data_IF_471132084883
#
_entry.id   IF_471132084883
#
_cell.length_a   1.000
_cell.length_b   1.000
_cell.length_c   1.000
_cell.angle_alpha   90.00
_cell.angle_beta   90.00
_cell.angle_gamma   90.00
#
_symmetry.space_group_name_H-M   'P 1'
#
loop_
_entity.id
_entity.type
_entity.pdbx_description
1 polymer ?
#
# COMPACT_ATOMS: atom_id res chain seq x y z
N UNK A 1 -5.02 19.72 -4.75
CA UNK A 1 -6.24 18.77 -5.09
C UNK A 1 -6.12 18.73 -3.43
N UNK A 2 -7.41 18.36 -2.64
CA UNK A 2 -7.43 18.22 -1.53
C UNK A 2 -7.16 16.92 -1.07
N UNK A 3 -7.02 16.47 -0.16
CA UNK A 3 -6.36 14.77 0.13
C UNK A 3 -7.71 14.04 0.22
N UNK A 4 -8.78 14.78 0.65
CA UNK A 4 -10.60 14.12 0.48
C UNK A 4 -10.74 13.63 -0.82
N UNK A 5 -10.62 14.27 -2.07
CA UNK A 5 -10.93 14.39 -2.97
C UNK A 5 -10.03 13.17 -3.78
N UNK A 6 -8.45 13.22 -3.51
CA UNK A 6 -7.91 11.80 -4.02
C UNK A 6 -8.02 11.03 -3.54
N UNK A 7 -8.40 10.68 -2.22
CA UNK A 7 -8.91 9.32 -1.38
C UNK A 7 -10.40 9.06 -2.21
N UNK A 8 -11.15 9.51 -2.46
CA UNK A 8 -12.55 9.54 -3.29
C UNK A 8 -12.52 8.85 -4.08
N UNK A 9 -11.78 9.37 -4.92
CA UNK A 9 -11.22 8.88 -6.37
C UNK A 9 -10.63 7.98 -6.26
N UNK A 10 -9.64 7.43 -5.45
CA UNK A 10 -8.88 6.35 -5.39
C UNK A 10 -9.62 4.72 -4.92
N UNK A 11 -10.60 5.38 -3.90
CA UNK A 11 -12.02 4.25 -3.85
C UNK A 11 -12.91 4.24 -5.18
N UNK A 12 -13.14 5.11 -5.44
CA UNK A 12 -14.34 5.13 -6.33
C UNK A 12 -13.46 4.03 -7.63
N UNK A 13 -12.40 4.56 -7.88
CA UNK A 13 -11.49 3.13 -9.00
C UNK A 13 -11.30 2.02 -8.41
N UNK A 14 -10.79 2.13 -7.25
CA UNK A 14 -10.63 0.44 -7.01
C UNK A 14 -11.65 -0.30 -6.78
N UNK A 15 -12.79 0.21 -6.22
CA UNK A 15 -14.29 -0.02 -5.77
C UNK A 15 -15.10 -0.57 -7.36
N UNK A 16 -15.13 0.33 -7.99
CA UNK A 16 -15.25 0.15 -9.77
C UNK A 16 -14.53 -1.16 -10.07
N UNK A 17 -13.38 -1.33 -10.60
CA UNK A 17 -12.61 -2.25 -10.77
C UNK A 17 -12.64 -3.79 -9.99
N UNK A 18 -13.10 -3.61 -8.56
CA UNK A 18 -13.26 -4.25 -7.73
C UNK A 18 -15.03 -5.31 -8.43
N UNK A 19 -16.04 -4.52 -8.44
CA UNK A 19 -17.18 -4.78 -8.46
C UNK A 19 -17.39 -5.30 -10.01
N UNK A 20 -16.30 -4.96 -11.61
CA UNK A 20 -15.92 -5.36 -12.58
C UNK A 20 -15.84 -6.78 -12.36
N UNK A 21 -14.46 -7.21 -11.72
CA UNK A 21 -14.20 -8.67 -11.44
C UNK A 21 -15.27 -9.41 -11.14
N UNK A 22 -15.79 -8.75 -9.78
CA UNK A 22 -17.00 -9.65 -9.31
C UNK A 22 -18.29 -10.31 -10.17
N UNK A 23 -18.48 -8.92 -11.31
CA UNK A 23 -19.31 -9.53 -12.10
C UNK A 23 -18.86 -10.48 -13.31
N UNK A 24 -17.18 -10.32 -13.55
CA UNK A 24 -16.70 -11.08 -14.40
C UNK A 24 -16.59 -12.59 -14.08
N UNK A 25 -16.26 -12.89 -12.13
CA UNK A 25 -15.67 -13.80 -12.39
C UNK A 25 -16.29 -14.43 -11.44
N UNK A 26 -17.32 -14.14 -10.32
CA UNK A 26 -18.65 -15.11 -9.68
C UNK A 26 -19.74 -15.29 -10.19
N UNK A 27 -20.27 -16.40 -10.80
CA UNK A 27 -21.58 -16.50 -11.45
C UNK A 27 -22.32 -17.11 -10.47
N UNK A 28 -22.19 -17.06 -8.92
CA UNK A 28 -23.24 -17.36 -8.26
C UNK A 28 -22.68 -16.97 -6.75
N UNK A 29 -23.47 -15.22 -7.13
CA UNK A 29 -22.92 -14.00 -5.95
C UNK A 29 -23.87 -14.40 -4.58
N UNK A 30 -25.17 -15.37 -4.90
CA UNK A 30 -26.05 -15.23 -3.72
C UNK A 30 -25.42 -16.32 -2.70
N UNK A 31 -24.66 -17.37 -3.09
CA UNK A 31 -24.21 -18.45 -2.29
C UNK A 31 -22.64 -18.17 -1.71
N UNK A 32 -22.03 -17.27 -2.49
CA UNK A 32 -20.92 -16.57 -1.75
C UNK A 32 -21.52 -15.66 -0.61
N UNK A 33 -22.13 -15.09 -0.80
CA UNK A 33 -22.90 -14.05 0.03
C UNK A 33 -23.15 -14.97 1.28
N UNK A 34 -24.02 -16.03 1.29
CA UNK A 34 -24.78 -16.82 2.21
C UNK A 34 -23.38 -17.31 2.56
N UNK A 35 -21.96 -17.70 2.58
CA UNK A 35 -20.91 -18.44 3.31
C UNK A 35 -19.71 -17.16 3.98
N UNK A 36 -20.43 -15.78 3.42
CA UNK A 36 -19.12 -14.81 4.02
C UNK A 36 -18.87 -14.22 5.48
N UNK A 37 -20.06 -14.97 6.45
CA UNK A 37 -20.12 -14.11 7.49
C UNK A 37 -19.29 -15.73 8.35
N UNK A 38 -19.70 -17.16 7.94
CA UNK A 38 -18.81 -18.02 8.76
C UNK A 38 -16.72 -18.11 7.91
N UNK A 39 -16.94 -17.26 6.82
CA UNK A 39 -15.40 -17.33 6.29
C UNK A 39 -14.73 -15.75 7.06
N UNK A 40 -15.83 -15.03 7.13
CA UNK A 40 -14.87 -13.57 7.54
C UNK A 40 -14.38 -14.11 9.09
N UNK A 41 -15.84 -14.75 10.00
CA UNK A 41 -15.74 -15.12 11.57
C UNK A 41 -13.99 -15.58 11.55
N UNK A 42 -13.84 -16.89 10.20
CA UNK A 42 -12.46 -17.53 10.45
C UNK A 42 -11.34 -16.91 10.09
N UNK A 43 -11.44 -15.70 9.27
CA UNK A 43 -10.33 -15.19 8.65
C UNK A 43 -10.48 -13.86 10.22
N UNK A 44 -11.33 -13.57 10.58
CA UNK A 44 -11.36 -12.54 11.92
C UNK A 44 -9.58 -12.20 12.30
N UNK A 45 -9.43 -13.16 12.77
CA UNK A 45 -7.98 -12.96 13.76
C UNK A 45 -6.69 -12.06 12.95
N UNK A 46 -7.02 -12.86 11.56
CA UNK A 46 -5.68 -12.44 10.62
C UNK A 46 -5.85 -10.73 10.04
N UNK A 47 -7.25 -10.46 9.87
CA UNK A 47 -7.71 -8.99 9.76
C UNK A 47 -7.40 -8.02 10.67
N UNK A 48 -7.72 -8.69 12.08
CA UNK A 48 -7.27 -7.84 13.25
C UNK A 48 -5.77 -7.80 13.65
N UNK A 49 -5.02 -8.33 13.12
CA UNK A 49 -3.81 -8.63 12.75
C UNK A 49 -3.28 -7.39 11.95
N UNK A 50 -3.55 -7.34 10.74
CA UNK A 50 -2.92 -6.56 9.98
C UNK A 50 -3.56 -5.49 10.39
N UNK A 51 -4.93 -5.03 10.72
CA UNK A 51 -5.17 -4.06 11.25
C UNK A 51 -4.57 -3.39 12.18
N UNK A 52 -3.74 -4.34 13.54
CA UNK A 52 -3.03 -3.57 14.43
C UNK A 52 -1.87 -3.19 13.92
N UNK A 53 -1.34 -4.15 12.90
CA UNK A 53 -0.09 -3.65 12.22
C UNK A 53 -0.17 -2.47 11.58
N UNK A 54 -1.01 -2.44 11.09
CA UNK A 54 -1.32 -0.84 9.96
C UNK A 54 -1.24 0.16 11.20
N UNK A 55 -2.01 0.14 11.58
CA UNK A 55 -1.99 1.04 13.25
C UNK A 55 -0.25 1.42 13.63
N UNK A 56 -0.08 0.34 14.19
CA UNK A 56 1.21 0.63 14.63
C UNK A 56 2.43 1.49 13.46
N UNK A 57 1.91 1.19 12.41
CA UNK A 57 2.85 1.78 11.38
C UNK A 57 2.22 3.12 10.81
N UNK A 58 0.86 3.41 11.13
CA UNK A 58 0.80 4.83 11.01
C UNK A 58 1.33 5.85 12.30
N UNK A 59 0.89 5.24 13.31
CA UNK A 59 1.64 6.06 14.54
C UNK A 59 2.94 6.08 14.14
N UNK A 60 4.47 4.90 13.83
CA UNK A 60 5.43 5.18 13.70
C UNK A 60 5.74 6.11 12.19
N UNK A 61 4.75 6.11 11.43
CA UNK A 61 5.23 6.94 10.62
C UNK A 61 5.30 8.95 10.84
N UNK A 62 4.09 8.75 11.16
CA UNK A 62 3.71 10.00 12.24
C UNK A 62 4.91 10.61 13.15
N UNK A 63 5.89 9.90 13.56
CA UNK A 63 6.97 10.45 14.65
C UNK A 63 7.84 10.27 13.51
N UNK A 64 8.34 9.65 12.59
CA UNK A 64 9.33 9.77 11.75
C UNK A 64 9.22 11.09 10.79
N UNK A 65 8.05 11.09 10.19
CA UNK A 65 7.80 12.89 9.83
C UNK A 65 8.46 14.02 10.73
N UNK A 66 8.03 13.77 11.92
CA UNK A 66 8.45 14.83 13.21
C UNK A 66 9.63 14.85 13.26
N UNK A 67 10.28 14.00 13.44
CA UNK A 67 11.58 13.84 13.54
C UNK A 67 12.62 14.22 12.44
N UNK A 68 12.19 14.22 10.96
CA UNK A 68 13.08 14.77 10.01
C UNK A 68 13.00 16.07 9.84
N UNK A 69 11.67 16.41 9.97
CA UNK A 69 11.51 17.67 10.36
C UNK A 69 12.62 18.77 11.25
N UNK A 70 13.07 17.57 12.24
CA UNK A 70 13.82 18.73 13.25
C UNK A 70 15.31 18.37 13.11
N UNK A 71 15.30 17.10 12.44
CA UNK A 71 17.08 16.29 12.25
C UNK A 71 17.44 17.54 10.66
N UNK A 72 16.45 17.71 10.14
CA UNK A 72 17.11 18.54 8.53
C UNK A 72 17.75 17.88 7.95
N UNK A 73 17.50 16.38 7.64
CA UNK A 73 18.42 15.54 7.24
C UNK A 73 18.07 15.19 5.56
N UNK A 74 18.56 15.39 4.68
CA UNK A 74 18.29 15.32 3.27
C UNK A 74 18.10 14.13 2.56
N UNK A 75 17.60 12.62 3.00
CA UNK A 75 18.07 11.03 2.51
C UNK A 75 17.64 11.60 0.25
N UNK A 76 17.83 12.61 -0.17
CA UNK A 76 17.69 12.69 -1.22
C UNK A 76 19.31 12.89 -1.84
N UNK A 77 20.25 13.00 -1.22
CA UNK A 77 21.78 13.03 -1.08
C UNK A 77 22.21 11.84 -1.03
N UNK A 78 21.73 11.15 0.23
CA UNK A 78 21.90 9.66 0.62
C UNK A 78 21.91 8.91 -0.60
N UNK A 79 20.60 9.01 -0.97
CA UNK A 79 19.93 7.87 -2.37
C UNK A 79 21.23 8.49 -3.24
N UNK A 80 21.16 10.00 -3.44
CA UNK A 80 21.96 9.94 -4.86
C UNK A 80 23.50 9.38 -4.63
N UNK A 81 23.93 9.46 -3.39
CA UNK A 81 25.31 8.70 -2.92
C UNK A 81 25.34 7.33 -3.14
N UNK A 82 24.67 6.48 -2.93
CA UNK A 82 24.35 4.90 -3.76
C UNK A 82 23.73 4.64 -5.16
N UNK A 83 23.19 5.16 -5.53
CA UNK A 83 22.16 4.89 -6.75
C UNK A 83 23.31 5.76 -8.17
N UNK A 84 23.61 7.27 -7.67
CA UNK A 84 24.57 7.85 -8.38
C UNK A 84 23.91 8.63 -9.17
N UNK A 85 24.28 8.57 -10.70
CA UNK A 85 23.26 9.52 -11.33
C UNK A 85 22.25 8.24 -11.82
N UNK A 86 21.69 7.15 -11.81
CA UNK A 86 20.96 5.80 -12.22
C UNK A 86 19.58 6.90 -12.18
N UNK A 87 19.23 7.21 -11.25
CA UNK A 87 17.69 7.70 -11.22
C UNK A 87 17.60 9.08 -12.12
N UNK A 88 18.87 9.74 -12.29
CA UNK A 88 18.45 10.67 -13.15
C UNK A 88 18.78 10.30 -14.82
N UNK A 89 19.44 9.57 -15.55
CA UNK A 89 19.20 8.67 -16.28
C UNK A 89 18.42 7.89 -16.65
N UNK A 90 17.31 7.42 -15.31
CA UNK A 90 16.27 6.69 -15.86
C UNK A 90 15.17 7.67 -15.86
N UNK A 91 15.01 8.75 -14.94
CA UNK A 91 13.99 9.94 -15.66
C UNK A 91 14.38 10.47 -16.75
N UNK A 92 15.68 10.86 -17.31
CA UNK A 92 15.85 11.68 -18.69
C UNK A 92 15.43 10.17 -19.67
N UNK A 93 15.05 9.61 -19.73
CA UNK A 93 14.93 8.49 -20.49
C UNK A 93 13.49 8.30 -20.64
N UNK A 94 13.17 8.22 -19.51
CA UNK A 94 11.33 8.19 -19.45
C UNK A 94 10.09 9.36 -19.73
N UNK A 95 9.73 9.41 -21.06
CA UNK A 95 9.11 10.27 -21.48
C UNK A 95 7.98 10.95 -20.78
N UNK A 96 7.90 12.26 -20.67
CA UNK A 96 7.14 12.68 -19.88
C UNK A 96 5.58 11.93 -19.95
N UNK A 97 4.93 11.61 -20.58
CA UNK A 97 3.84 11.25 -20.88
C UNK A 97 3.50 9.75 -20.41
N UNK A 98 4.39 9.05 -19.50
CA UNK A 98 4.37 8.14 -19.28
C UNK A 98 4.25 7.97 -17.34
N UNK A 99 4.94 9.22 -17.14
CA UNK A 99 5.18 9.80 -15.60
C UNK A 99 3.89 9.68 -15.12
N UNK A 100 2.65 10.44 -16.06
CA UNK A 100 1.56 10.61 -15.25
C UNK A 100 0.73 8.98 -15.16
N UNK A 101 0.84 7.98 -16.38
CA UNK A 101 0.77 7.05 -16.58
C UNK A 101 0.98 6.02 -15.00
N UNK A 102 2.46 6.25 -14.64
CA UNK A 102 2.78 5.23 -13.81
C UNK A 102 2.47 5.49 -12.29
N UNK A 103 2.35 6.71 -12.55
CA UNK A 103 1.57 7.37 -11.31
C UNK A 103 0.18 7.01 -10.95
N UNK A 104 -0.71 6.67 -12.40
CA UNK A 104 -1.88 6.19 -11.75
C UNK A 104 -2.22 5.16 -11.60
N UNK A 105 -1.28 4.35 -12.49
CA UNK A 105 -0.97 2.51 -11.73
C UNK A 105 -0.31 2.59 -10.64
N UNK A 106 0.28 3.32 -10.52
CA UNK A 106 0.75 3.05 -8.64
C UNK A 106 -0.61 3.46 -7.58
N UNK A 107 -1.17 4.39 -7.99
CA UNK A 107 -1.44 4.89 -7.02
C UNK A 107 -3.09 4.17 -7.01
N UNK A 108 -3.83 3.99 -8.30
CA UNK A 108 -5.39 3.15 -8.45
C UNK A 108 -5.07 1.71 -8.36
N UNK A 109 -3.51 1.04 -8.95
CA UNK A 109 -3.39 -0.08 -8.96
C UNK A 109 -2.88 -1.04 -7.90
N UNK A 110 -2.27 -0.27 -7.19
CA UNK A 110 -2.36 -0.47 -5.64
C UNK A 110 -3.20 -0.52 -4.57
N UNK A 111 -4.28 0.08 -4.88
CA UNK A 111 -5.16 -0.14 -3.72
C UNK A 111 -6.14 -1.47 -4.49
N UNK A 112 -6.10 -1.07 -5.57
CA UNK A 112 -7.01 -2.34 -6.63
C UNK A 112 -6.63 -3.69 -6.02
N UNK A 113 -5.44 -3.95 -6.21
CA UNK A 113 -4.24 -4.82 -6.22
C UNK A 113 -4.35 -5.93 -4.53
N UNK A 114 -4.32 -4.78 -3.75
CA UNK A 114 -4.53 -4.83 -2.53
C UNK A 114 -5.86 -6.21 -2.08
N UNK A 115 -6.72 -5.00 -2.36
CA UNK A 115 -8.28 -5.24 -1.51
C UNK A 115 -8.69 -6.35 -2.32
N UNK A 116 -8.75 -6.44 -3.54
CA UNK A 116 -8.99 -7.58 -4.45
C UNK A 116 -8.92 -8.98 -4.18
N UNK A 117 -7.97 -9.15 -4.05
CA UNK A 117 -7.61 -10.81 -3.75
C UNK A 117 -8.22 -10.98 -2.43
N UNK A 118 -7.94 -10.21 -1.41
CA UNK A 118 -8.38 -10.62 -0.06
C UNK A 118 -10.17 -10.72 -0.30
N UNK A 119 -10.88 -9.95 -0.98
CA UNK A 119 -12.48 -10.23 -1.31
C UNK A 119 -12.50 -11.27 -1.64
N UNK A 120 -11.57 -11.81 -3.28
CA UNK A 120 -11.72 -12.64 -4.04
C UNK A 120 -11.78 -13.76 -3.16
N UNK A 121 -10.90 -13.81 -2.11
CA UNK A 121 -10.57 -15.24 -1.57
C UNK A 121 -11.42 -15.51 -0.26
N UNK A 122 -12.08 -14.56 -0.33
CA UNK A 122 -13.23 -14.34 1.06
C UNK A 122 -15.09 -14.90 0.68
N UNK A 123 -14.79 -14.93 -0.85
CA UNK A 123 -15.81 -14.88 -1.68
C UNK A 123 -15.88 -15.86 -2.26
N UNK A 124 -14.94 -16.70 -2.62
CA UNK A 124 -14.35 -18.06 -3.45
C UNK A 124 -14.64 -19.26 -2.23
N UNK A 125 -14.30 -18.91 -0.87
CA UNK A 125 -14.08 -19.97 0.30
C UNK A 125 -13.04 -20.42 -0.03
N UNK A 126 -11.72 -19.78 0.07
CA UNK A 126 -10.42 -19.82 -0.51
C UNK A 126 -9.60 -19.69 1.09
N UNK A 127 -10.22 -19.94 2.29
CA UNK A 127 -9.64 -19.51 3.97
C UNK A 127 -8.03 -19.45 3.54
N UNK A 128 -7.61 -20.53 3.30
CA UNK A 128 -6.12 -20.64 3.50
C UNK A 128 -5.28 -19.81 2.42
N UNK A 129 -5.34 -19.25 1.19
CA UNK A 129 -4.58 -18.43 0.60
C UNK A 129 -4.80 -17.38 1.42
N UNK A 130 -6.30 -16.67 1.60
CA UNK A 130 -6.70 -15.85 2.66
C UNK A 130 -5.92 -15.29 3.85
N UNK A 131 -5.57 -16.43 4.33
CA UNK A 131 -4.74 -16.71 5.94
C UNK A 131 -3.46 -16.02 5.50
N UNK A 132 -2.76 -16.90 4.30
CA UNK A 132 -1.24 -16.72 3.98
C UNK A 132 -1.23 -15.33 3.57
N UNK A 133 -2.32 -14.42 2.77
CA UNK A 133 -1.84 -13.25 2.33
C UNK A 133 -2.57 -12.11 3.02
N UNK A 134 -2.72 -12.17 4.04
CA UNK A 134 -3.09 -11.39 5.35
C UNK A 134 -1.71 -11.89 6.25
N UNK A 135 -0.92 -12.45 6.47
CA UNK A 135 0.24 -12.84 7.17
C UNK A 135 1.39 -12.06 5.98
N UNK A 136 1.19 -12.52 5.15
CA UNK A 136 2.26 -11.59 4.41
C UNK A 136 2.18 -10.23 3.95
N UNK A 137 1.04 -9.53 4.64
CA UNK A 137 0.88 -8.12 4.54
C UNK A 137 1.29 -7.63 5.64
N UNK A 138 0.82 -8.55 6.89
CA UNK A 138 1.23 -8.53 8.20
C UNK A 138 2.69 -8.38 8.38
N UNK A 139 3.74 -9.38 8.20
CA UNK A 139 4.84 -9.58 8.09
C UNK A 139 5.54 -8.51 7.07
N UNK A 140 5.08 -8.49 5.86
CA UNK A 140 5.64 -7.09 5.33
C UNK A 140 5.63 -5.55 6.16
N UNK A 141 4.63 -5.35 6.42
CA UNK A 141 4.49 -3.98 7.10
C UNK A 141 5.43 -4.17 8.45
N UNK A 142 5.32 -5.29 9.00
CA UNK A 142 6.42 -5.23 10.22
C UNK A 142 7.46 -5.47 9.83
N UNK A 143 8.01 -5.88 9.06
CA UNK A 143 9.74 -5.84 8.69
C UNK A 143 10.45 -4.90 8.13
N UNK A 144 9.33 -3.55 7.66
CA UNK A 144 9.57 -2.78 7.16
C UNK A 144 9.98 -1.62 7.97
N UNK A 145 9.12 -1.79 9.19
CA UNK A 145 8.88 -1.07 10.73
C UNK A 145 10.05 -1.83 11.51
N UNK A 146 10.72 -2.82 11.36
CA UNK A 146 11.37 -3.77 12.17
C UNK A 146 12.82 -2.94 12.08
N UNK A 147 13.22 -2.56 10.61
CA UNK A 147 14.66 -2.04 10.32
C UNK A 147 15.14 -0.78 10.85
N UNK A 148 14.18 0.00 12.01
CA UNK A 148 14.03 1.14 12.83
C UNK A 148 14.30 0.73 14.04
N UNK A 149 13.91 0.01 14.95
CA UNK A 149 14.18 -0.96 15.55
C UNK A 149 15.78 -0.76 16.49
N UNK A 150 16.80 -0.89 15.21
CA UNK A 150 18.23 -1.01 15.73
C UNK A 150 19.40 -0.22 15.82
N UNK A 151 18.42 1.05 16.35
CA UNK A 151 19.07 2.30 16.23
C UNK A 151 19.25 2.86 14.91
N UNK A 152 19.68 2.44 14.11
CA UNK A 152 19.75 3.28 13.04
C UNK A 152 18.75 4.01 11.94
N UNK A 153 18.67 5.43 12.08
CA UNK A 153 17.37 6.00 11.37
C UNK A 153 17.34 6.07 9.80
N UNK A 154 17.01 5.34 9.11
CA UNK A 154 17.32 5.57 7.28
C UNK A 154 16.25 6.31 6.59
N UNK A 155 14.85 6.43 7.01
CA UNK A 155 14.32 7.33 6.09
C UNK A 155 13.56 8.35 6.90
N UNK A 156 13.79 9.54 7.06
CA UNK A 156 13.09 10.47 7.62
C UNK A 156 12.84 11.41 7.02
N UNK A 157 11.90 11.61 6.47
CA UNK A 157 11.28 11.95 5.08
C UNK A 157 10.76 13.51 5.08
N UNK A 158 11.86 14.36 4.36
CA UNK A 158 11.34 16.08 3.99
C UNK A 158 11.72 16.22 2.49
N UNK A 159 9.81 16.04 1.37
CA UNK A 159 10.54 16.45 0.33
C UNK A 159 10.41 17.55 -0.09
N UNK A 160 11.73 18.56 -0.12
CA UNK A 160 12.15 19.80 -0.61
C UNK A 160 12.63 19.67 -2.06
N UNK A 161 11.65 20.22 -2.62
CA UNK A 161 12.07 20.68 -3.95
C UNK A 161 13.58 21.47 -4.54
N UNK A 162 14.47 21.46 -5.18
CA UNK A 162 15.43 21.98 -5.17
C UNK A 162 15.29 22.90 -6.02
N UNK A 163 16.21 24.00 -5.95
CA UNK A 163 15.42 25.26 -6.32
C UNK A 163 16.35 25.01 -7.32
N UNK A 164 16.50 25.39 -8.68
CA UNK A 164 17.23 25.51 -9.50
C UNK A 164 17.41 27.37 -9.65
#
# INVERSE_FOLDING_TARGET
>A
MSLGIVSVTVGAIATSGLFLTLVLCIDRPRQALQRLDEEILDIAPYLALVGVVMLLHRITHGLSLRISDALGLNITDIIYDVEGSFVVYLQAVTPDGLVPVFSGLYMFGFAYVLATPVVLYVLTSATRPAKELLVAYAFNNLTSSHDFSRGIPPWVIRVGLPRL
#
